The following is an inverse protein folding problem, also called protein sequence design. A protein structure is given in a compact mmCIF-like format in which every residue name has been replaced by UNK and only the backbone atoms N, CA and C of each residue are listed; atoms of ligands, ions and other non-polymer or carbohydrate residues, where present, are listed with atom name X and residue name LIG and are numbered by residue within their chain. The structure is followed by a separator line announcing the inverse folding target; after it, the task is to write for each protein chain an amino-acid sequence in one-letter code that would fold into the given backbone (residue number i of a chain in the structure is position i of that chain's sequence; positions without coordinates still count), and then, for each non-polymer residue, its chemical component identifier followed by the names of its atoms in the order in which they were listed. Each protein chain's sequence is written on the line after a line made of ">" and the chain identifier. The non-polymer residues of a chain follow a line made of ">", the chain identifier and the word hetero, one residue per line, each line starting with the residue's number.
data_IF_128504327000
#
_entry.id   IF_128504327000
#
_cell.length_a   1.000
_cell.length_b   1.000
_cell.length_c   1.000
_cell.angle_alpha   90.00
_cell.angle_beta   90.00
_cell.angle_gamma   90.00
#
_symmetry.space_group_name_H-M   'P 1'
#
loop_
_entity.id
_entity.type
_entity.pdbx_description
1 polymer ?
#
# COMPACT_ATOMS: atom_id res chain seq x y z
N UNK A 1 -54.84 27.74 -51.26
CA UNK A 1 -54.78 26.17 -50.76
C UNK A 1 -53.21 25.53 -51.16
N UNK A 2 -52.67 25.30 -50.83
CA UNK A 2 -51.69 24.05 -50.40
C UNK A 2 -50.63 23.98 -49.50
N UNK A 3 -50.36 23.55 -48.49
CA UNK A 3 -49.54 23.22 -47.96
C UNK A 3 -48.29 21.57 -48.05
N UNK A 4 -47.05 22.31 -47.86
CA UNK A 4 -45.78 21.46 -47.17
C UNK A 4 -44.67 21.58 -47.61
N UNK A 5 -44.44 21.65 -46.04
CA UNK A 5 -43.10 21.60 -44.95
C UNK A 5 -42.42 20.59 -45.77
N UNK A 6 -40.49 20.91 -45.84
CA UNK A 6 -39.73 19.59 -46.03
C UNK A 6 -38.59 20.58 -45.35
N UNK A 7 -38.28 20.30 -44.07
CA UNK A 7 -36.67 20.84 -43.41
C UNK A 7 -35.57 19.69 -43.92
N UNK A 8 -34.82 19.85 -44.11
CA UNK A 8 -33.48 18.88 -43.75
C UNK A 8 -32.28 19.50 -43.80
N UNK A 9 -31.54 19.36 -42.78
CA UNK A 9 -30.54 19.09 -42.10
C UNK A 9 -28.95 19.07 -43.40
N UNK A 10 -27.98 19.73 -42.90
CA UNK A 10 -27.42 19.25 -42.08
C UNK A 10 -26.14 19.76 -41.67
N UNK A 11 -26.40 19.93 -39.98
CA UNK A 11 -25.70 20.37 -39.43
C UNK A 11 -24.78 19.73 -38.47
N UNK A 12 -23.71 18.32 -38.79
CA UNK A 12 -22.78 18.07 -38.04
C UNK A 12 -21.32 17.85 -38.08
N UNK A 13 -20.67 18.61 -38.01
CA UNK A 13 -19.40 18.50 -38.05
C UNK A 13 -18.65 19.17 -36.70
N UNK A 14 -19.18 18.28 -35.55
CA UNK A 14 -18.77 18.44 -34.18
C UNK A 14 -17.46 18.03 -34.12
N UNK A 15 -16.50 18.90 -33.72
CA UNK A 15 -14.96 18.37 -33.35
C UNK A 15 -14.99 18.14 -32.19
N UNK A 16 -15.04 16.61 -32.17
CA UNK A 16 -14.36 15.81 -30.92
C UNK A 16 -13.19 15.99 -30.68
N UNK A 17 -12.62 17.29 -29.56
CA UNK A 17 -11.82 17.35 -29.07
C UNK A 17 -11.53 16.36 -27.72
N UNK A 18 -11.06 15.04 -28.12
CA UNK A 18 -10.67 14.41 -26.60
C UNK A 18 -10.13 15.17 -26.09
N UNK A 19 -10.94 15.15 -24.46
CA UNK A 19 -10.40 16.07 -23.88
C UNK A 19 -8.94 14.96 -23.06
N UNK A 20 -7.97 14.80 -23.69
CA UNK A 20 -6.81 14.12 -23.12
C UNK A 20 -7.03 15.05 -21.30
N UNK A 21 -7.56 13.93 -20.79
CA UNK A 21 -7.55 14.04 -18.70
C UNK A 21 -6.07 13.59 -18.70
N UNK A 22 -5.24 14.39 -18.51
CA UNK A 22 -3.63 14.19 -18.29
C UNK A 22 -4.25 13.93 -16.73
N UNK A 23 -3.49 12.85 -16.29
CA UNK A 23 -3.76 12.46 -14.67
C UNK A 23 -2.65 12.92 -13.98
N UNK A 24 -2.97 14.18 -13.93
CA UNK A 24 -2.76 15.45 -12.83
C UNK A 24 -3.24 14.87 -11.34
N UNK A 25 -2.62 14.13 -11.27
CA UNK A 25 -3.00 13.62 -9.68
C UNK A 25 -2.45 14.95 -8.83
N UNK A 26 -3.26 15.58 -8.24
CA UNK A 26 -3.07 16.84 -7.02
C UNK A 26 -2.39 16.13 -6.03
N UNK A 27 -1.06 16.46 -6.06
CA UNK A 27 -0.13 15.81 -4.59
C UNK A 27 -0.58 16.18 -3.57
N UNK A 28 -0.98 14.99 -3.20
CA UNK A 28 -2.15 15.32 -1.34
C UNK A 28 -1.03 14.89 -0.81
N UNK A 29 -0.95 15.75 0.28
CA UNK A 29 -0.80 15.77 1.23
C UNK A 29 -0.29 14.60 2.35
N UNK A 30 0.22 14.52 3.27
CA UNK A 30 0.09 13.11 4.25
C UNK A 30 -0.93 12.96 4.84
N UNK A 31 -1.44 11.86 4.73
CA UNK A 31 -2.80 11.90 5.46
C UNK A 31 -2.33 11.28 6.79
N UNK A 32 -3.53 11.55 7.76
CA UNK A 32 -2.91 11.12 8.95
C UNK A 32 -3.78 9.72 9.44
N UNK A 33 -2.64 8.83 9.69
CA UNK A 33 -3.01 7.44 9.69
C UNK A 33 -2.65 7.18 11.26
N UNK A 34 -2.98 6.37 12.42
CA UNK A 34 -3.19 6.27 13.41
C UNK A 34 -3.42 4.87 14.09
N UNK A 35 -2.98 3.96 14.88
CA UNK A 35 -3.38 2.56 14.98
C UNK A 35 -5.11 2.85 16.13
N UNK A 36 -5.73 1.81 15.69
CA UNK A 36 -7.13 1.88 16.64
C UNK A 36 -7.14 0.67 16.99
N UNK A 37 -7.07 -0.09 18.23
CA UNK A 37 -7.63 -1.36 18.72
C UNK A 37 -6.43 -2.48 18.47
N UNK A 38 -6.56 -3.60 18.36
CA UNK A 38 -5.47 -4.24 18.10
C UNK A 38 -5.00 -4.35 16.33
N UNK A 39 -5.64 -4.69 15.26
CA UNK A 39 -5.19 -5.10 14.24
C UNK A 39 -5.98 -4.12 13.29
N UNK A 40 -5.95 -2.93 13.47
CA UNK A 40 -7.24 -1.71 12.90
C UNK A 40 -6.18 -0.36 12.63
N UNK A 41 -6.29 0.07 11.45
CA UNK A 41 -6.12 1.95 11.46
C UNK A 41 -6.92 2.45 10.93
N UNK A 42 -7.15 3.69 11.42
CA UNK A 42 -7.78 4.79 11.09
C UNK A 42 -6.78 5.92 10.03
N UNK A 43 -7.52 6.08 8.87
CA UNK A 43 -6.85 6.43 7.71
C UNK A 43 -7.71 7.90 7.76
N UNK A 44 -7.41 9.26 7.87
CA UNK A 44 -8.19 10.59 8.09
C UNK A 44 -7.96 11.13 6.52
N UNK A 45 -9.18 11.02 5.92
CA UNK A 45 -9.01 11.75 4.25
C UNK A 45 -9.60 12.78 4.68
N UNK A 46 -9.01 14.12 4.34
CA UNK A 46 -9.86 15.62 4.26
C UNK A 46 -10.92 15.89 5.36
N UNK A 47 -10.46 15.00 6.33
CA UNK A 47 -11.34 15.35 7.39
C UNK A 47 -12.16 14.05 8.24
N UNK A 48 -12.05 13.35 6.96
CA UNK A 48 -13.63 11.86 7.06
C UNK A 48 -12.29 10.68 7.56
N UNK A 49 -12.38 10.02 8.56
CA UNK A 49 -12.36 8.95 8.89
C UNK A 49 -12.51 7.58 8.42
N UNK A 50 -11.32 6.59 7.64
CA UNK A 50 -11.58 5.51 6.87
C UNK A 50 -11.06 4.26 8.21
N UNK A 51 -12.17 3.56 8.31
CA UNK A 51 -11.02 2.36 9.03
C UNK A 51 -10.73 1.15 8.20
N UNK A 52 -9.94 0.81 8.50
CA UNK A 52 -8.90 -0.32 7.96
C UNK A 52 -8.86 -1.40 8.72
N UNK A 53 -9.12 -2.39 8.34
CA UNK A 53 -9.02 -3.43 9.44
C UNK A 53 -7.42 -4.44 8.35
N UNK A 54 -6.38 -4.62 9.25
CA UNK A 54 -5.10 -5.38 8.64
C UNK A 54 -4.95 -6.84 9.09
N UNK A 55 -6.33 -7.15 9.81
CA UNK A 55 -5.90 -8.99 10.46
C UNK A 55 -5.60 -9.32 9.44
N UNK A 56 -5.59 -9.67 8.36
CA UNK A 56 -4.69 -10.65 7.07
C UNK A 56 -3.51 -10.23 6.84
N UNK A 57 -2.67 -8.97 6.74
CA UNK A 57 -1.48 -8.56 6.20
C UNK A 57 -0.70 -8.42 7.11
N UNK A 58 -0.79 -8.26 9.01
CA UNK A 58 0.19 -8.51 9.76
C UNK A 58 -0.29 -9.46 10.67
N UNK A 59 1.30 -10.10 11.35
CA UNK A 59 0.57 -11.10 12.23
C UNK A 59 1.52 -10.35 13.78
N UNK A 60 1.18 -9.62 13.48
CA UNK A 60 1.20 -8.17 15.09
C UNK A 60 0.00 -8.46 15.91
N UNK A 61 0.10 -8.88 16.92
CA UNK A 61 -0.97 -9.12 17.96
C UNK A 61 -1.40 -7.81 18.41
N UNK A 62 -1.08 -6.51 17.79
CA UNK A 62 -1.08 -5.17 18.56
C UNK A 62 -0.24 -3.76 17.79
N UNK A 63 -1.17 -3.17 16.45
CA UNK A 63 -0.34 -2.25 16.01
C UNK A 63 0.28 -1.11 17.05
N UNK A 64 1.21 -0.93 17.12
CA UNK A 64 1.55 0.32 17.87
C UNK A 64 2.12 1.65 17.20
N UNK A 65 2.42 1.52 15.91
CA UNK A 65 2.65 2.52 14.93
C UNK A 65 1.90 2.33 13.71
N UNK A 66 1.79 2.90 13.02
CA UNK A 66 1.81 2.72 11.23
C UNK A 66 1.46 4.23 10.76
N UNK A 67 1.99 4.29 9.66
CA UNK A 67 3.03 5.54 8.70
C UNK A 67 2.10 5.40 7.88
N UNK A 68 1.90 6.72 7.27
CA UNK A 68 1.60 6.82 5.59
C UNK A 68 3.45 6.90 4.71
N UNK A 69 3.49 5.73 3.81
CA UNK A 69 4.63 5.86 3.13
C UNK A 69 4.13 6.14 1.86
N UNK A 70 2.80 5.72 0.86
CA UNK A 70 2.41 6.33 0.00
C UNK A 70 0.93 6.36 0.09
N UNK A 71 0.29 7.80 -1.08
CA UNK A 71 -0.79 7.60 -1.21
C UNK A 71 -0.69 8.30 -2.67
N UNK A 72 -1.71 7.40 -3.53
CA UNK A 72 -1.42 7.40 -5.67
C UNK A 72 -3.23 6.76 -5.55
N UNK A 73 -3.45 7.34 -6.20
CA UNK A 73 -5.41 7.55 -6.93
C UNK A 73 -4.73 7.17 -8.77
N UNK A 74 -5.60 6.08 -9.20
CA UNK A 74 -5.35 5.36 -10.46
C UNK A 74 -6.97 4.52 -11.08
N UNK A 75 -7.16 4.84 -11.99
CA UNK A 75 -8.13 3.81 -12.44
C UNK A 75 -9.62 3.97 -11.57
N UNK A 76 -9.94 4.84 -11.48
CA UNK A 76 -11.41 4.99 -9.72
C UNK A 76 -10.46 4.49 -8.39
N UNK A 77 -9.46 3.70 -8.20
CA UNK A 77 -8.77 3.32 -7.09
C UNK A 77 -7.63 4.35 -6.27
N UNK A 78 -7.85 4.22 -5.18
CA UNK A 78 -6.80 4.60 -4.07
C UNK A 78 -5.82 3.43 -3.37
N UNK A 79 -4.56 3.74 -3.27
CA UNK A 79 -3.33 2.73 -3.36
C UNK A 79 -2.86 3.78 -2.30
N UNK A 80 -2.30 2.61 -1.29
CA UNK A 80 -2.17 2.98 0.08
C UNK A 80 -1.06 2.08 0.41
N UNK A 81 0.00 3.02 0.93
CA UNK A 81 1.28 1.89 1.31
C UNK A 81 1.64 2.67 2.75
N UNK A 82 1.63 1.26 3.72
CA UNK A 82 1.79 2.05 5.06
C UNK A 82 2.98 0.82 5.48
N UNK A 83 4.25 2.01 6.26
CA UNK A 83 4.55 1.28 7.00
C UNK A 83 3.91 0.91 9.11
N UNK A 84 4.21 -0.65 9.34
CA UNK A 84 2.73 -0.66 10.66
C UNK A 84 3.91 -1.70 11.41
N UNK A 85 3.89 -1.09 12.83
CA UNK A 85 4.58 -2.08 13.62
C UNK A 85 3.74 -2.33 14.44
N UNK A 86 4.24 -3.47 15.31
CA UNK A 86 3.25 -3.72 16.72
C UNK A 86 4.09 -4.70 17.12
N UNK A 87 3.60 -5.16 18.48
CA UNK A 87 4.04 -6.23 19.23
C UNK A 87 3.76 -7.33 18.91
N UNK A 88 4.62 -8.63 18.57
CA UNK A 88 4.21 -10.48 18.43
C UNK A 88 3.11 -10.36 19.39
N UNK A 89 3.69 -10.22 20.57
CA UNK A 89 2.82 -10.69 21.93
C UNK A 89 2.47 -9.82 22.66
N UNK A 90 1.30 -9.84 23.55
CA UNK A 90 0.77 -8.79 24.82
C UNK A 90 0.74 -9.67 25.74
N UNK A 91 0.46 -8.85 26.86
CA UNK A 91 0.35 -8.87 28.17
C UNK A 91 -0.65 -10.60 28.35
N UNK A 92 -0.15 -11.24 29.17
CA UNK A 92 1.01 -11.92 29.92
C UNK A 92 2.10 -12.70 29.45
N UNK A 93 1.94 -13.08 27.94
CA UNK A 93 2.90 -13.84 27.15
C UNK A 93 4.18 -12.62 26.15
N UNK A 94 4.05 -10.98 26.68
CA UNK A 94 5.36 -10.41 25.98
C UNK A 94 6.48 -10.56 26.61
N UNK A 95 6.92 -11.61 27.64
CA UNK A 95 8.15 -11.80 27.96
C UNK A 95 8.61 -13.34 27.55
N UNK A 96 7.94 -13.96 26.93
CA UNK A 96 8.37 -15.06 25.96
C UNK A 96 9.52 -14.96 24.97
N UNK A 97 10.38 -16.07 24.12
CA UNK A 97 10.67 -16.31 23.30
C UNK A 97 9.84 -15.71 21.71
N UNK A 98 10.23 -14.77 21.03
CA UNK A 98 8.96 -14.62 20.13
C UNK A 98 8.39 -13.23 20.32
N UNK A 99 8.82 -12.54 21.56
CA UNK A 99 8.02 -11.56 22.23
C UNK A 99 8.86 -9.77 21.17
N UNK A 100 8.77 -9.57 20.41
CA UNK A 100 9.34 -9.17 19.41
C UNK A 100 8.42 -7.75 19.13
N UNK A 101 8.95 -6.86 18.13
CA UNK A 101 8.09 -5.91 17.24
C UNK A 101 8.37 -6.54 15.88
N UNK A 102 7.03 -7.02 15.64
CA UNK A 102 6.45 -6.59 14.20
C UNK A 102 6.80 -6.08 13.15
N UNK A 103 7.62 -5.57 12.12
CA UNK A 103 6.97 -4.47 11.07
C UNK A 103 6.92 -4.84 9.80
N UNK A 104 5.81 -4.52 9.34
CA UNK A 104 5.28 -4.32 7.70
C UNK A 104 5.38 -3.72 7.09
N UNK A 105 5.37 -3.53 5.46
CA UNK A 105 5.01 -2.68 4.36
C UNK A 105 3.74 -3.25 3.80
N UNK A 106 2.53 -2.49 3.98
CA UNK A 106 1.22 -3.29 3.78
C UNK A 106 0.84 -1.85 2.37
N UNK A 107 0.72 -2.86 1.10
CA UNK A 107 0.10 -2.20 0.28
C UNK A 107 -1.57 -3.01 0.15
N UNK A 108 -2.44 -1.70 0.05
CA UNK A 108 -3.67 -2.05 0.01
C UNK A 108 -4.48 -1.11 -1.54
N UNK A 109 -5.16 -1.56 -1.94
CA UNK A 109 -5.88 -0.96 -3.14
C UNK A 109 -7.04 -0.78 -2.75
N UNK A 110 -7.85 0.48 -3.05
CA UNK A 110 -8.86 0.93 -1.88
C UNK A 110 -10.31 1.29 -3.39
N UNK A 111 -11.37 0.99 -3.25
CA UNK A 111 -12.21 1.23 -4.04
C UNK A 111 -13.00 3.17 -3.74
N UNK A 112 -13.61 4.11 -4.33
CA UNK A 112 -14.10 5.05 -3.88
C UNK A 112 -14.94 5.40 -2.76
N UNK A 113 -15.30 4.07 -2.06
CA UNK A 113 -15.72 3.69 -0.33
C UNK A 113 -14.68 3.24 0.68
N UNK A 114 -13.37 3.68 0.18
CA UNK A 114 -12.28 2.87 0.78
C UNK A 114 -12.31 1.40 1.46
N UNK A 115 -13.19 0.94 0.19
CA UNK A 115 -13.39 -0.60 0.61
C UNK A 115 -12.27 -1.59 0.57
N UNK A 116 -11.33 -2.36 0.81
CA UNK A 116 -10.14 -3.06 0.26
C UNK A 116 -11.07 -4.10 -0.64
N UNK A 117 -10.01 -3.64 -2.30
CA UNK A 117 -10.14 -4.68 -3.00
C UNK A 117 -9.05 -5.54 -3.50
N UNK A 118 -7.68 -5.12 -3.34
CA UNK A 118 -6.80 -6.06 -3.36
C UNK A 118 -5.62 -5.49 -1.93
N UNK A 119 -5.16 -6.51 -1.30
CA UNK A 119 -4.13 -5.95 -0.49
C UNK A 119 -2.61 -7.11 -0.75
N UNK A 120 -1.26 -6.66 -0.19
CA UNK A 120 -0.29 -7.49 0.07
C UNK A 120 0.61 -7.08 1.03
N UNK A 121 1.17 -7.58 1.90
CA UNK A 121 1.97 -7.15 2.57
C UNK A 121 3.47 -8.06 2.79
N UNK A 122 4.05 -7.54 3.36
CA UNK A 122 5.72 -8.11 3.16
C UNK A 122 6.21 -7.51 4.51
N UNK A 123 6.31 -8.85 5.98
CA UNK A 123 7.33 -8.48 6.74
C UNK A 123 8.48 -7.87 6.49
N UNK A 124 9.25 -6.83 7.28
CA UNK A 124 10.68 -6.71 7.13
C UNK A 124 11.55 -6.79 8.45
N UNK A 125 10.67 -7.19 9.62
CA UNK A 125 11.66 -6.36 10.76
C UNK A 125 10.77 -7.70 11.82
N UNK A 126 11.23 -8.99 12.14
CA UNK A 126 10.98 -9.76 13.20
C UNK A 126 11.72 -10.14 14.15
N UNK A 127 11.73 -10.89 15.15
CA UNK A 127 12.93 -11.69 15.91
C UNK A 127 13.18 -13.06 14.54
N UNK A 128 13.05 -13.07 13.77
CA UNK A 128 13.58 -14.09 13.10
C UNK A 128 14.22 -13.46 11.21
N UNK A 129 13.78 -12.36 11.51
CA UNK A 129 14.15 -11.66 10.00
C UNK A 129 14.44 -10.30 10.44
N UNK A 130 15.59 -10.08 11.15
CA UNK A 130 16.32 -8.69 11.27
C UNK A 130 17.03 -7.75 10.38
N UNK A 131 16.35 -6.83 10.12
CA UNK A 131 16.90 -6.12 9.34
C UNK A 131 18.16 -5.62 9.58
N UNK A 132 19.12 -5.74 8.37
CA UNK A 132 20.75 -5.42 8.29
C UNK A 132 20.65 -4.11 8.59
N UNK A 133 21.58 -3.08 8.46
CA UNK A 133 21.56 -1.59 8.62
C UNK A 133 21.83 -1.30 6.62
N UNK A 134 22.65 -2.43 5.90
CA UNK A 134 22.35 -1.80 5.23
C UNK A 134 21.23 -2.10 3.59
N UNK A 135 20.41 -3.08 4.69
CA UNK A 135 18.91 -3.50 4.35
C UNK A 135 18.08 -2.13 4.53
N UNK A 136 18.42 -1.45 5.02
CA UNK A 136 17.31 -0.48 5.45
C UNK A 136 16.24 0.03 4.48
N UNK A 137 15.30 0.63 4.78
CA UNK A 137 13.80 0.62 3.97
C UNK A 137 13.99 1.97 3.73
N UNK A 138 14.14 2.25 2.13
CA UNK A 138 15.05 3.37 1.60
C UNK A 138 13.16 3.97 1.06
N UNK A 139 13.05 5.40 0.73
CA UNK A 139 12.04 5.54 0.29
C UNK A 139 12.78 6.66 -0.51
N UNK A 140 12.70 6.66 -1.87
CA UNK A 140 13.47 6.96 -2.72
C UNK A 140 12.47 8.25 -3.76
N UNK A 141 11.59 9.51 -3.68
CA UNK A 141 10.95 10.15 -4.63
C UNK A 141 9.74 9.37 -4.36
N UNK A 142 9.08 8.41 -5.22
CA UNK A 142 7.92 7.80 -5.08
C UNK A 142 7.90 6.22 -5.47
N UNK A 143 9.46 5.87 -4.98
CA UNK A 143 9.80 4.89 -5.18
C UNK A 143 10.17 3.90 -3.24
N UNK A 144 9.83 2.74 -3.47
CA UNK A 144 10.30 1.86 -2.39
C UNK A 144 11.20 1.21 -2.16
N UNK A 145 12.10 0.73 -2.02
CA UNK A 145 12.91 -0.53 -1.84
C UNK A 145 13.54 -1.07 -0.82
N UNK A 146 13.49 -2.09 -0.29
CA UNK A 146 14.61 -2.56 0.88
C UNK A 146 14.57 -4.29 0.62
N UNK A 147 15.56 -4.84 1.52
CA UNK A 147 15.69 -6.32 1.44
C UNK A 147 15.32 -6.73 2.67
N UNK A 148 15.09 -7.88 2.83
CA UNK A 148 14.62 -8.39 4.12
C UNK A 148 15.55 -10.39 3.79
N UNK A 149 16.09 -10.73 4.55
CA UNK A 149 17.13 -11.61 4.86
C UNK A 149 15.77 -13.22 5.31
N UNK A 150 14.71 -13.90 4.93
CA UNK A 150 13.67 -14.53 5.78
C UNK A 150 14.78 -15.95 6.50
N UNK A 151 15.60 -16.16 7.60
CA UNK A 151 15.93 -17.30 7.86
C UNK A 151 15.21 -18.50 8.21
N UNK A 152 13.75 -18.42 7.92
CA UNK A 152 13.17 -19.90 7.94
C UNK A 152 13.16 -20.19 6.73
N UNK A 153 12.91 -19.57 6.15
CA UNK A 153 12.72 -19.70 4.66
C UNK A 153 13.99 -20.15 3.59
N UNK A 154 15.28 -19.74 4.48
CA UNK A 154 16.37 -19.61 3.87
C UNK A 154 16.49 -18.81 2.67
N UNK A 155 15.99 -17.68 2.79
CA UNK A 155 15.66 -16.43 1.38
C UNK A 155 15.89 -15.39 1.59
N UNK A 156 16.56 -14.53 0.93
CA UNK A 156 16.44 -13.22 0.95
C UNK A 156 15.87 -12.54 -0.16
N UNK A 157 14.51 -11.88 0.06
CA UNK A 157 13.61 -11.09 -0.40
C UNK A 157 14.11 -9.68 -0.72
N UNK A 158 13.81 -9.01 -1.70
CA UNK A 158 14.19 -8.20 -2.49
C UNK A 158 12.66 -6.98 -2.83
N UNK A 159 12.07 -6.63 -2.23
CA UNK A 159 10.90 -5.87 -2.04
C UNK A 159 10.99 -4.36 -2.54
N UNK A 160 10.32 -4.08 -3.88
CA UNK A 160 10.03 -2.95 -4.11
C UNK A 160 8.40 -2.57 -4.39
N UNK A 161 8.68 -0.79 -4.46
CA UNK A 161 6.96 -0.43 -5.42
C UNK A 161 7.23 0.73 -5.48
N UNK A 162 6.65 1.08 -7.10
CA UNK A 162 6.48 2.31 -7.52
C UNK A 162 5.10 3.13 -7.85
N UNK A 163 4.77 4.43 -6.93
CA UNK A 163 3.75 4.76 -6.72
C UNK A 163 3.18 5.73 -8.21
N UNK A 164 4.16 5.38 -9.14
CA UNK A 164 3.69 6.17 -10.46
C UNK A 164 3.43 4.75 -11.43
N UNK A 165 3.14 3.55 -11.03
CA UNK A 165 2.14 2.22 -11.34
C UNK A 165 1.59 1.53 -10.07
N UNK A 166 1.04 2.23 -9.52
CA UNK A 166 0.33 1.79 -7.56
C UNK A 166 -0.31 0.59 -8.33
N UNK A 167 -0.86 0.27 -9.23
CA UNK A 167 -1.32 -1.18 -9.34
C UNK A 167 -0.60 -2.36 -9.44
N UNK A 168 0.56 -2.56 -9.51
CA UNK A 168 1.07 -3.47 -9.99
C UNK A 168 1.79 -3.87 -8.16
N UNK A 169 1.33 -3.16 -7.14
CA UNK A 169 1.03 -3.49 -5.91
C UNK A 169 3.05 -3.55 -5.11
N UNK A 170 3.26 -4.34 -4.46
CA UNK A 170 4.43 -4.63 -4.15
C UNK A 170 5.10 -6.22 -5.01
N UNK A 171 6.37 -5.55 -5.26
CA UNK A 171 7.38 -6.54 -6.25
C UNK A 171 8.16 -7.31 -5.51
N UNK A 172 8.39 -8.66 -5.23
CA UNK A 172 9.05 -9.37 -4.43
C UNK A 172 10.04 -9.93 -5.87
N UNK A 173 11.24 -10.13 -5.15
CA UNK A 173 11.88 -10.93 -6.13
C UNK A 173 13.01 -11.88 -4.96
N UNK A 174 12.98 -12.93 -5.25
CA UNK A 174 13.23 -13.97 -3.62
C UNK A 174 14.78 -14.50 -4.30
N UNK A 175 15.72 -14.66 -3.38
CA UNK A 175 17.11 -15.53 -4.00
C UNK A 175 17.70 -16.49 -2.26
N UNK A 176 17.73 -17.69 -2.89
CA UNK A 176 18.44 -18.21 -1.33
C UNK A 176 19.71 -17.63 -0.93
N UNK A 177 19.80 -18.10 0.46
CA UNK A 177 20.66 -17.35 0.86
C UNK A 177 22.20 -17.90 0.32
N UNK A 178 23.79 -17.66 0.37
CA UNK A 178 24.61 -18.30 0.37
C UNK A 178 24.80 -19.14 1.39
N UNK A 179 24.87 -20.60 1.01
CA UNK A 179 24.86 -21.76 2.31
C UNK A 179 26.55 -21.43 2.72
N UNK A 180 26.78 -20.82 3.92
CA UNK A 180 27.69 -20.96 4.85
C UNK A 180 28.34 -22.26 4.97
N UNK A 181 28.97 -22.55 4.42
CA UNK A 181 30.09 -24.17 4.62
C UNK A 181 30.52 -23.83 6.02
N UNK A 182 30.03 -24.34 7.44
CA UNK A 182 30.97 -24.34 8.42
C UNK A 182 31.60 -25.80 8.92
#
# INVERSE_FOLDING_TARGET
>A
MKRLTVLFAVLCVLCVLCVAAGAGGVPQGPLKVRPKGRRTVVVTERGRPHTLDLTEQIDAMRIESAKQLFVSRAGGFTYLVLDVCGLSKVPPDDRQCGAGVECNVVWLKLDGAWRVRGAQNQRYESCWSPVTLEDEMKVEGRRLKFAVEDFRDDARREVTYDADNPDAGLTVKQTPLPKTDH
#
